data_IF_896270328366
#
_entry.id   IF_896270328366
#
_cell.length_a   1.000
_cell.length_b   1.000
_cell.length_c   1.000
_cell.angle_alpha   90.00
_cell.angle_beta   90.00
_cell.angle_gamma   90.00
#
_symmetry.space_group_name_H-M   'P 1'
#
loop_
_entity.id
_entity.type
_entity.pdbx_description
1 polymer ?
#
# COMPACT_ATOMS: atom_id res chain seq x y z
N UNK A 1 -14.74 -39.24 -9.95
CA UNK A 1 -14.02 -37.67 -11.05
C UNK A 1 -12.41 -37.59 -10.15
N UNK A 2 -11.42 -38.62 -10.73
CA UNK A 2 -10.46 -38.27 -9.43
C UNK A 2 -10.06 -36.29 -9.82
N UNK A 3 -10.19 -35.75 -8.54
CA UNK A 3 -9.25 -34.34 -8.47
C UNK A 3 -8.18 -34.54 -8.05
N UNK A 4 -7.38 -34.88 -9.30
CA UNK A 4 -5.90 -34.85 -9.51
C UNK A 4 -5.55 -33.62 -8.82
N UNK A 5 -4.69 -33.70 -7.36
CA UNK A 5 -4.10 -32.88 -7.14
C UNK A 5 -3.02 -32.30 -7.99
N UNK A 6 -3.25 -31.26 -9.16
CA UNK A 6 -1.79 -31.37 -10.02
C UNK A 6 -0.58 -30.39 -9.58
N UNK A 7 0.49 -30.99 -9.42
CA UNK A 7 1.74 -30.86 -8.66
C UNK A 7 1.81 -29.60 -8.94
N UNK A 8 2.18 -28.43 -7.95
CA UNK A 8 2.53 -26.81 -8.02
C UNK A 8 3.60 -26.70 -9.40
N UNK A 9 4.47 -27.91 -9.43
CA UNK A 9 5.52 -27.62 -10.48
C UNK A 9 5.47 -28.78 -11.54
N UNK A 10 4.66 -29.06 -12.17
CA UNK A 10 4.07 -30.04 -13.10
C UNK A 10 4.37 -29.08 -14.55
N UNK A 11 5.58 -29.52 -15.46
CA UNK A 11 5.78 -28.56 -16.79
C UNK A 11 4.40 -27.79 -17.54
N UNK A 12 3.78 -28.77 -17.67
CA UNK A 12 2.06 -27.91 -17.92
C UNK A 12 1.71 -26.76 -16.97
N UNK A 13 2.07 -26.57 -15.97
CA UNK A 13 1.49 -25.46 -15.23
C UNK A 13 2.83 -24.39 -15.44
N UNK A 14 3.56 -24.82 -15.88
CA UNK A 14 4.36 -23.56 -16.34
C UNK A 14 4.09 -22.59 -17.51
N UNK A 15 3.64 -23.72 -18.62
CA UNK A 15 2.95 -23.46 -20.06
C UNK A 15 1.54 -22.37 -20.19
N UNK A 16 1.25 -22.87 -18.77
CA UNK A 16 -0.05 -21.80 -18.74
C UNK A 16 -0.32 -20.08 -18.76
N UNK A 17 -0.92 -19.84 -19.44
CA UNK A 17 -1.10 -17.93 -19.40
C UNK A 17 -2.22 -18.11 -18.20
N UNK A 18 -1.83 -17.12 -17.50
CA UNK A 18 -2.70 -17.07 -16.45
C UNK A 18 -3.62 -15.80 -16.50
N UNK A 19 -5.07 -15.94 -15.92
CA UNK A 19 -6.23 -14.74 -16.09
C UNK A 19 -4.96 -13.94 -15.18
N UNK A 20 -5.46 -12.32 -15.74
CA UNK A 20 -5.14 -11.13 -14.95
C UNK A 20 -5.80 -11.12 -13.64
N UNK A 21 -6.95 -11.53 -13.26
CA UNK A 21 -6.94 -11.49 -12.22
C UNK A 21 -6.38 -12.62 -11.33
N UNK A 22 -6.13 -13.83 -11.63
CA UNK A 22 -5.35 -14.65 -10.67
C UNK A 22 -4.08 -14.48 -10.71
N UNK A 23 -3.32 -14.06 -11.50
CA UNK A 23 -2.03 -13.32 -11.67
C UNK A 23 -1.90 -11.90 -10.42
N UNK A 24 -2.50 -11.40 -10.64
CA UNK A 24 -2.54 -9.87 -9.86
C UNK A 24 -3.12 -10.19 -8.21
N UNK A 25 -4.06 -11.07 -8.05
CA UNK A 25 -4.77 -11.02 -6.50
C UNK A 25 -4.31 -12.66 -5.90
N UNK A 26 -4.14 -13.85 -6.87
CA UNK A 26 -3.97 -15.11 -6.72
C UNK A 26 -2.83 -14.95 -5.51
N UNK A 27 -2.92 -16.52 -4.45
CA UNK A 27 -2.30 -16.39 -3.38
C UNK A 27 -0.46 -17.01 -3.76
N UNK A 28 -0.63 -18.03 -4.75
CA UNK A 28 0.14 -18.07 -5.45
C UNK A 28 0.55 -16.91 -6.85
N UNK A 29 2.21 -17.08 -7.16
CA UNK A 29 2.20 -16.33 -8.22
C UNK A 29 2.78 -16.66 -9.33
N UNK A 30 2.28 -16.83 -10.38
CA UNK A 30 2.45 -17.47 -11.53
C UNK A 30 3.60 -17.11 -12.27
N UNK A 31 4.41 -17.78 -12.72
CA UNK A 31 5.76 -17.28 -13.04
C UNK A 31 5.85 -16.78 -14.46
N UNK A 32 4.78 -16.49 -15.40
CA UNK A 32 4.61 -16.04 -16.50
C UNK A 32 3.66 -14.50 -16.56
N UNK A 33 3.70 -13.71 -16.92
CA UNK A 33 3.29 -12.41 -17.00
C UNK A 33 1.85 -12.85 -17.77
N UNK A 34 0.75 -12.51 -17.33
CA UNK A 34 -0.63 -12.26 -18.01
C UNK A 34 -0.10 -11.49 -19.50
N UNK A 35 -0.82 -11.95 -20.46
CA UNK A 35 -1.48 -11.37 -21.81
C UNK A 35 -1.83 -9.74 -21.76
N UNK A 36 -2.23 -9.23 -20.92
CA UNK A 36 -2.45 -7.63 -21.11
C UNK A 36 -1.19 -6.67 -20.03
N UNK A 37 -1.23 -5.56 -21.30
CA UNK A 37 -0.03 -4.93 -20.64
C UNK A 37 0.13 -4.03 -19.46
N UNK A 38 -1.26 -3.82 -19.29
CA UNK A 38 -1.49 -3.40 -17.50
C UNK A 38 -0.98 -4.64 -16.58
N UNK A 39 -1.68 -5.66 -16.79
CA UNK A 39 -1.91 -6.64 -15.94
C UNK A 39 -0.41 -7.20 -15.78
N UNK A 40 0.77 -7.54 -16.64
CA UNK A 40 1.89 -7.50 -16.83
C UNK A 40 3.01 -6.33 -16.18
N UNK A 41 2.66 -5.05 -16.23
CA UNK A 41 2.97 -3.93 -15.42
C UNK A 41 3.06 -4.39 -14.11
N UNK A 42 1.91 -4.37 -13.54
CA UNK A 42 1.33 -4.86 -12.15
C UNK A 42 2.03 -5.97 -11.89
N UNK A 43 1.47 -7.36 -12.62
CA UNK A 43 2.46 -8.42 -12.43
C UNK A 43 3.90 -7.93 -12.08
N UNK A 44 4.65 -7.70 -12.61
CA UNK A 44 5.61 -7.12 -12.60
C UNK A 44 6.55 -6.31 -11.19
N UNK A 45 5.38 -5.30 -10.82
CA UNK A 45 5.18 -4.59 -9.83
C UNK A 45 5.48 -5.52 -8.28
N UNK A 46 4.59 -6.45 -8.52
CA UNK A 46 3.78 -7.39 -7.69
C UNK A 46 5.13 -8.76 -7.33
N UNK A 47 5.97 -9.19 -8.26
CA UNK A 47 6.63 -10.34 -8.30
C UNK A 47 7.99 -9.55 -7.24
N UNK A 48 8.32 -8.21 -8.19
CA UNK A 48 9.23 -7.12 -7.09
C UNK A 48 9.02 -7.10 -5.54
N UNK A 49 7.94 -6.55 -5.33
CA UNK A 49 7.86 -6.57 -3.92
C UNK A 49 7.70 -8.19 -3.31
N UNK A 50 6.89 -9.08 -3.95
CA UNK A 50 7.30 -10.51 -3.44
C UNK A 50 8.37 -11.38 -3.34
N UNK A 51 9.39 -10.54 -4.21
CA UNK A 51 10.90 -11.39 -3.86
C UNK A 51 11.85 -10.22 -2.92
N UNK A 52 11.23 -9.24 -3.39
CA UNK A 52 12.66 -8.34 -2.24
C UNK A 52 11.96 -8.47 -0.71
N UNK A 53 10.51 -8.83 -0.28
CA UNK A 53 9.97 -9.23 1.09
C UNK A 53 10.19 -10.73 1.59
N UNK A 54 10.94 -11.07 0.71
CA UNK A 54 11.01 -12.69 0.91
C UNK A 54 9.95 -13.86 0.85
N UNK A 55 8.37 -13.16 0.66
CA UNK A 55 6.93 -13.09 0.38
C UNK A 55 6.79 -14.82 -0.45
N UNK A 56 7.40 -14.65 -1.23
CA UNK A 56 7.87 -16.19 -2.38
C UNK A 56 8.30 -17.08 -1.78
N UNK A 57 9.40 -17.35 -0.60
CA UNK A 57 9.71 -18.30 0.14
C UNK A 57 8.61 -18.77 0.63
N UNK A 58 7.53 -18.06 1.37
CA UNK A 58 6.79 -18.40 2.26
C UNK A 58 6.04 -19.50 1.89
N UNK A 59 5.29 -20.22 3.35
CA UNK A 59 4.16 -21.21 2.75
C UNK A 59 2.65 -20.45 2.64
N UNK A 60 1.82 -20.54 1.92
CA UNK A 60 0.67 -20.11 1.56
C UNK A 60 0.01 -19.22 2.77
N UNK A 61 -0.06 -20.07 4.27
CA UNK A 61 -0.15 -19.62 5.75
C UNK A 61 0.30 -18.41 6.44
N UNK A 62 2.12 -18.78 6.03
CA UNK A 62 2.69 -17.56 6.67
C UNK A 62 2.49 -16.35 5.85
N UNK A 63 2.41 -16.28 4.99
CA UNK A 63 2.31 -15.59 3.79
C UNK A 63 0.96 -14.51 3.99
N UNK A 64 0.11 -15.45 4.58
CA UNK A 64 -1.09 -14.70 4.84
C UNK A 64 -0.99 -13.89 5.90
N UNK A 65 -0.35 -14.28 7.17
CA UNK A 65 0.03 -13.83 8.32
C UNK A 65 1.25 -13.00 8.07
N UNK A 66 2.41 -12.55 7.35
CA UNK A 66 2.84 -11.43 6.99
C UNK A 66 2.30 -10.43 6.23
N UNK A 67 1.31 -11.11 5.07
CA UNK A 67 0.80 -9.97 4.74
C UNK A 67 -0.30 -9.26 5.37
N UNK A 68 -1.08 -9.57 6.15
CA UNK A 68 -1.96 -9.11 7.32
C UNK A 68 -1.09 -8.23 8.11
N UNK A 69 0.33 -8.35 8.89
CA UNK A 69 0.44 -7.65 9.70
C UNK A 69 1.30 -6.43 8.67
N UNK A 70 1.46 -6.49 7.40
CA UNK A 70 2.09 -5.33 6.82
C UNK A 70 1.15 -4.54 6.58
N UNK A 71 0.09 -4.99 6.37
CA UNK A 71 -1.24 -4.10 5.99
C UNK A 71 -1.89 -3.36 7.36
N UNK A 72 -1.31 -4.09 8.03
CA UNK A 72 -1.67 -3.39 9.93
C UNK A 72 -1.00 -2.29 10.17
N UNK A 73 0.31 -2.83 9.87
CA UNK A 73 1.19 -0.91 10.21
C UNK A 73 1.17 -0.53 9.41
N UNK A 74 0.90 -0.60 7.94
CA UNK A 74 0.39 0.43 7.14
C UNK A 74 -0.74 1.22 6.88
N UNK A 75 -1.79 0.47 7.53
CA UNK A 75 -3.04 1.29 7.67
C UNK A 75 -2.78 2.30 9.22
N UNK A 76 -1.72 1.74 10.22
CA UNK A 76 -1.64 2.20 11.33
C UNK A 76 -0.60 3.75 10.77
N UNK A 77 0.07 2.92 9.78
CA UNK A 77 0.94 4.12 9.71
C UNK A 77 0.12 5.58 8.72
N UNK A 78 -0.52 5.21 7.94
CA UNK A 78 -1.63 5.67 6.92
C UNK A 78 -2.86 6.85 7.90
N UNK A 79 -3.49 5.92 9.16
CA UNK A 79 -3.71 6.67 10.10
C UNK A 79 -3.10 7.81 11.09
N UNK A 80 -1.67 7.29 10.96
CA UNK A 80 -0.98 8.22 11.72
C UNK A 80 -0.61 9.28 10.88
N UNK A 81 -0.39 9.55 9.73
CA UNK A 81 0.14 10.07 8.87
C UNK A 81 -1.12 11.02 8.69
N UNK A 82 -2.56 10.63 8.07
CA UNK A 82 -3.83 11.53 8.18
C UNK A 82 -4.53 12.05 9.47
N UNK A 83 -3.61 11.21 10.56
CA UNK A 83 -3.92 12.40 12.06
C UNK A 83 -2.89 13.30 12.19
N UNK A 84 -1.96 12.98 11.98
CA UNK A 84 -0.59 13.51 12.68
C UNK A 84 0.44 14.74 11.16
N UNK A 85 -0.05 14.28 10.52
CA UNK A 85 1.03 15.33 9.33
C UNK A 85 0.16 16.83 9.04
N UNK A 86 -1.24 16.96 8.88
CA UNK A 86 -1.81 18.23 9.57
C UNK A 86 -1.33 19.30 10.22
N UNK A 87 -1.05 19.01 11.56
CA UNK A 87 -0.69 19.22 12.73
C UNK A 87 0.67 19.77 12.29
N UNK A 88 1.44 18.93 12.39
CA UNK A 88 3.02 19.36 11.58
C UNK A 88 3.19 20.02 10.47
N UNK A 89 2.28 20.01 9.32
CA UNK A 89 2.19 21.20 8.34
C UNK A 89 1.84 22.75 8.93
N UNK A 90 1.10 22.50 10.09
CA UNK A 90 0.52 24.14 10.10
C UNK A 90 2.05 24.42 10.69
N UNK A 91 2.97 23.77 11.54
CA UNK A 91 4.01 24.29 12.29
C UNK A 91 5.35 25.12 11.39
N UNK A 92 5.19 23.81 10.25
CA UNK A 92 6.31 23.64 9.27
C UNK A 92 5.94 25.00 8.13
N UNK A 93 5.08 25.17 7.63
CA UNK A 93 4.33 26.70 7.03
C UNK A 93 4.36 27.52 7.69
N UNK A 94 4.14 27.74 8.59
CA UNK A 94 4.34 28.87 9.96
C UNK A 94 5.87 29.56 9.76
N UNK A 95 6.43 28.01 10.29
CA UNK A 95 8.09 29.07 10.30
C UNK A 95 8.97 28.85 8.83
N UNK A 96 8.44 28.15 8.05
CA UNK A 96 9.09 28.80 6.29
C UNK A 96 8.03 29.94 5.94
N UNK A 97 7.29 30.33 6.45
CA UNK A 97 6.69 32.08 5.58
C UNK A 97 7.66 32.70 6.66
N UNK A 98 8.01 32.46 7.70
CA UNK A 98 8.96 33.20 8.18
C UNK A 98 10.17 33.63 7.96
N UNK A 99 10.61 31.84 7.52
CA UNK A 99 12.51 32.35 6.99
C UNK A 99 11.92 32.82 5.56
N UNK A 100 11.15 32.55 5.00
CA UNK A 100 11.46 33.10 3.63
C UNK A 100 10.57 34.30 3.18
N UNK A 101 9.81 34.71 3.94
CA UNK A 101 8.84 36.00 3.99
C UNK A 101 9.40 37.25 4.98
N UNK A 102 10.23 36.87 5.48
CA UNK A 102 10.21 38.02 7.26
C UNK A 102 9.42 38.65 7.99
N UNK A 103 8.05 37.65 7.89
CA UNK A 103 6.94 38.12 8.81
C UNK A 103 5.90 36.93 8.99
N UNK A 104 5.24 36.75 9.55
CA UNK A 104 4.17 35.83 10.09
C UNK A 104 2.94 36.21 9.89
N UNK A 105 2.86 35.08 8.93
CA UNK A 105 1.48 34.92 8.41
C UNK A 105 0.12 35.45 9.28
N UNK A 106 -0.56 35.94 8.50
CA UNK A 106 -1.86 36.60 8.97
C UNK A 106 -3.04 34.93 9.64
N UNK A 107 -3.21 35.10 10.98
CA UNK A 107 -4.49 34.08 11.71
C UNK A 107 -5.65 33.66 10.92
N UNK A 108 -5.52 34.29 9.56
CA UNK A 108 -6.81 33.98 8.71
C UNK A 108 -6.68 32.87 7.41
N UNK A 109 -4.72 32.96 7.47
CA UNK A 109 -4.54 31.64 6.10
C UNK A 109 -4.98 30.68 6.97
N UNK A 110 -4.57 30.43 8.62
CA UNK A 110 -4.39 29.30 9.25
C UNK A 110 -6.18 28.50 9.82
N UNK A 111 -7.15 29.59 9.81
CA UNK A 111 -8.15 29.37 10.08
C UNK A 111 -9.18 27.62 9.20
N UNK A 112 -9.13 27.34 8.56
CA UNK A 112 -9.54 26.26 8.25
C UNK A 112 -8.67 25.28 8.37
N UNK A 113 -7.29 24.88 8.37
CA UNK A 113 -6.47 24.01 9.00
C UNK A 113 -6.75 23.78 10.39
N UNK A 114 -6.68 24.43 11.30
CA UNK A 114 -7.02 24.47 12.51
C UNK A 114 -8.45 24.25 13.03
N UNK A 115 -9.43 24.63 12.21
CA UNK A 115 -11.05 24.01 12.45
C UNK A 115 -10.55 22.64 11.47
N UNK A 116 -10.13 22.35 10.65
CA UNK A 116 -9.65 20.66 10.79
C UNK A 116 -9.53 20.24 11.43
N UNK A 117 -8.35 20.36 11.98
CA UNK A 117 -7.96 19.73 13.41
C UNK A 117 -8.38 19.88 14.77
N UNK A 118 -9.18 20.66 14.99
CA UNK A 118 -9.99 20.68 16.08
C UNK A 118 -10.88 19.47 16.06
N UNK A 119 -11.60 19.64 14.71
CA UNK A 119 -12.68 18.81 14.01
C UNK A 119 -12.67 16.99 14.37
N UNK A 120 -10.81 17.05 13.90
CA UNK A 120 -10.49 15.50 14.01
C UNK A 120 -10.07 15.26 15.42
N UNK A 121 -9.64 16.14 16.30
CA UNK A 121 -9.30 15.57 17.78
C UNK A 121 -10.83 15.94 18.72
N UNK A 122 -11.83 16.33 18.37
CA UNK A 122 -13.34 16.30 18.69
C UNK A 122 -13.91 15.21 18.24
N UNK A 123 -13.47 14.57 17.35
CA UNK A 123 -14.63 13.59 16.53
C UNK A 123 -16.16 13.97 15.99
N UNK A 124 -16.55 15.27 16.67
CA UNK A 124 -17.96 15.59 16.63
C UNK A 124 -18.47 15.44 15.22
N UNK A 125 -19.26 14.49 14.81
CA UNK A 125 -19.80 14.25 13.50
C UNK A 125 -20.89 15.59 12.99
#
# INVERSE_FOLDING_TARGET
>A
MSTASTAAMSPETWRRVPATAAALFGITIPYRPPSNRIGAFFWRKRMLFEATTGLCLLESWEKTLMLFLIYSILTLAITGVYKYAPQSAVYVTQRTAYYFLGHEPEHSATAPVVDWTVHNLTGEL
#
